data_IF_598442435480
#
_entry.id   IF_598442435480
#
_cell.length_a   1.000
_cell.length_b   1.000
_cell.length_c   1.000
_cell.angle_alpha   90.00
_cell.angle_beta   90.00
_cell.angle_gamma   90.00
#
_symmetry.space_group_name_H-M   'P 1'
#
loop_
_entity.id
_entity.type
_entity.pdbx_description
1 polymer ?
#
# COMPACT_ATOMS: atom_id res chain seq x y z
N UNK A 1 -7.46 5.26 11.11
CA UNK A 1 -6.36 4.03 10.29
C UNK A 1 -5.30 5.11 9.59
N UNK A 2 -6.23 5.61 8.05
CA UNK A 2 -5.36 6.18 7.25
C UNK A 2 -3.92 6.93 7.81
N UNK A 3 -4.69 8.03 8.73
CA UNK A 3 -3.21 8.85 9.52
C UNK A 3 -2.40 7.58 10.06
N UNK A 4 -2.81 6.90 10.90
CA UNK A 4 -1.58 6.14 11.63
C UNK A 4 -0.90 4.92 10.83
N UNK A 5 -1.46 4.59 9.56
CA UNK A 5 -0.97 3.91 8.43
C UNK A 5 0.09 4.91 7.93
N UNK A 6 -0.25 6.15 7.28
CA UNK A 6 0.90 7.16 6.58
C UNK A 6 2.08 7.76 8.01
N UNK A 7 1.59 7.58 9.12
CA UNK A 7 2.56 8.36 10.29
C UNK A 7 3.68 7.10 9.99
N UNK A 8 3.36 5.43 10.16
CA UNK A 8 4.04 4.27 10.19
C UNK A 8 4.73 3.99 8.87
N UNK A 9 4.43 4.55 7.65
CA UNK A 9 4.60 4.58 6.59
C UNK A 9 6.51 5.31 6.64
N UNK A 10 6.38 6.58 7.47
CA UNK A 10 7.29 7.45 7.06
C UNK A 10 7.35 7.95 5.80
N UNK A 11 6.47 8.64 5.00
CA UNK A 11 6.21 8.74 3.93
C UNK A 11 7.05 10.07 3.35
N UNK A 12 8.29 10.22 2.44
CA UNK A 12 8.94 11.26 2.09
C UNK A 12 8.48 11.88 0.77
N UNK A 13 8.94 13.19 0.47
CA UNK A 13 9.13 13.35 -1.03
C UNK A 13 9.62 12.76 -1.82
N UNK A 14 8.76 12.48 -2.91
CA UNK A 14 9.51 11.31 -4.28
C UNK A 14 9.67 9.99 -3.79
N UNK A 15 9.06 9.28 -3.13
CA UNK A 15 8.87 7.95 -2.50
C UNK A 15 7.82 7.24 -3.44
N UNK A 16 8.47 6.06 -4.15
CA UNK A 16 7.54 5.40 -4.70
C UNK A 16 7.02 4.16 -3.94
N UNK A 17 5.40 4.35 -4.16
CA UNK A 17 4.77 3.71 -3.00
C UNK A 17 3.84 2.41 -3.85
N UNK A 18 3.39 1.28 -2.99
CA UNK A 18 1.97 0.49 -3.59
C UNK A 18 1.37 0.31 -2.51
N UNK A 19 -0.01 1.10 -2.81
CA UNK A 19 -1.14 0.29 -2.08
C UNK A 19 -1.60 -0.83 -2.55
N UNK A 20 -1.84 -2.14 -1.85
CA UNK A 20 -2.66 -2.74 -2.24
C UNK A 20 -4.28 -2.59 -1.86
N UNK A 21 -5.08 -2.72 -2.31
CA UNK A 21 -6.97 -2.59 -1.72
C UNK A 21 -7.47 -1.44 -2.06
N UNK A 22 -7.12 -0.73 -3.08
CA UNK A 22 -7.46 0.62 -3.49
C UNK A 22 -8.79 0.97 -2.84
N UNK A 23 -9.75 0.61 -3.12
CA UNK A 23 -11.67 0.94 -2.72
C UNK A 23 -11.60 1.93 -2.92
N UNK A 24 -11.72 3.15 -2.14
CA UNK A 24 -12.37 4.37 -3.06
C UNK A 24 -11.10 4.99 -3.71
N UNK A 25 -9.65 4.79 -3.43
CA UNK A 25 -8.91 5.50 -3.72
C UNK A 25 -8.44 7.27 -2.63
N UNK A 26 -9.60 7.16 -1.49
CA UNK A 26 -8.93 8.04 -0.60
C UNK A 26 -7.34 7.51 -0.03
N UNK A 27 -6.84 6.75 0.43
CA UNK A 27 -5.41 6.48 1.24
C UNK A 27 -4.84 6.82 -0.04
N UNK A 28 -4.56 6.27 -1.47
CA UNK A 28 -3.57 6.93 -2.67
C UNK A 28 -3.65 8.45 -2.37
N UNK A 29 -4.91 9.03 -2.35
CA UNK A 29 -4.86 10.18 -2.40
C UNK A 29 -3.85 10.83 -1.63
N UNK A 30 -4.32 10.84 -0.08
CA UNK A 30 -3.34 10.78 1.10
C UNK A 30 -1.69 10.79 0.88
N UNK A 31 -1.66 9.34 0.27
CA UNK A 31 -0.05 9.38 0.45
C UNK A 31 0.23 10.43 -0.98
N UNK A 32 -0.48 10.15 -2.41
CA UNK A 32 -0.03 11.27 -3.29
C UNK A 32 -0.06 12.68 -2.57
N UNK A 33 -0.23 13.11 -1.53
CA UNK A 33 -0.25 14.44 -1.14
C UNK A 33 1.33 14.58 -0.55
N UNK A 34 1.56 13.84 0.07
CA UNK A 34 2.62 13.45 1.53
C UNK A 34 3.91 13.55 0.17
N UNK A 35 3.66 12.27 -0.95
CA UNK A 35 4.95 12.01 -1.70
C UNK A 35 5.24 13.03 -2.72
N UNK A 36 3.88 13.58 -3.14
CA UNK A 36 4.41 14.42 -4.21
C UNK A 36 3.01 15.71 -4.19
N UNK A 37 3.50 16.90 -3.14
CA UNK A 37 2.80 17.84 -2.83
C UNK A 37 3.00 18.89 -3.63
N UNK A 38 1.76 19.91 -4.52
CA UNK A 38 1.31 20.50 -5.11
C UNK A 38 2.40 21.65 -5.40
N UNK A 39 3.18 21.88 -3.85
CA UNK A 39 4.08 22.99 -3.80
C UNK A 39 5.19 22.77 -3.89
N UNK A 40 6.35 21.34 -4.63
CA UNK A 40 7.06 21.12 -4.53
C UNK A 40 7.01 20.87 -6.18
N UNK A 41 8.41 21.01 -6.79
CA UNK A 41 8.84 20.82 -7.84
C UNK A 41 8.51 19.07 -8.76
N UNK A 42 7.34 19.11 -10.02
CA UNK A 42 7.46 18.07 -10.52
C UNK A 42 8.71 16.91 -10.44
N UNK A 43 9.65 17.17 -10.81
CA UNK A 43 10.62 16.60 -10.61
C UNK A 43 10.84 15.53 -9.65
N UNK A 44 10.72 16.17 -8.24
CA UNK A 44 10.83 15.49 -7.11
C UNK A 44 9.64 14.49 -6.62
N UNK A 45 8.75 14.68 -7.27
CA UNK A 45 7.25 14.00 -6.80
C UNK A 45 7.52 12.61 -7.15
N UNK A 46 7.11 12.14 -5.81
CA UNK A 46 6.88 10.49 -5.91
C UNK A 46 5.37 9.69 -6.35
N UNK A 47 5.50 8.46 -6.44
CA UNK A 47 4.26 8.10 -7.23
C UNK A 47 3.51 7.05 -6.32
N UNK A 48 2.29 7.14 -6.14
CA UNK A 48 1.20 6.17 -5.75
C UNK A 48 1.30 4.97 -6.83
N UNK A 49 1.22 4.03 -6.64
CA UNK A 49 0.94 2.63 -7.80
C UNK A 49 -0.12 1.86 -6.86
N UNK A 50 -1.66 1.60 -7.21
CA UNK A 50 -2.74 1.13 -6.35
C UNK A 50 -3.13 0.16 -7.11
N UNK A 51 -3.04 -1.29 -6.19
CA UNK A 51 -4.09 -2.35 -7.15
C UNK A 51 -4.95 -2.61 -6.17
N UNK A 52 -5.91 -2.84 -6.98
CA UNK A 52 -7.51 -3.05 -6.45
C UNK A 52 -8.44 -4.69 -7.01
N UNK A 53 -8.39 -5.40 -6.45
CA UNK A 53 -8.94 -6.80 -7.14
C UNK A 53 -10.32 -6.47 -7.56
N UNK A 54 -10.97 -5.93 -6.70
CA UNK A 54 -12.71 -5.35 -7.42
C UNK A 54 -12.90 -4.44 -8.47
N UNK A 55 -13.14 -4.71 -9.77
CA UNK A 55 -12.96 -4.16 -11.16
C UNK A 55 -13.90 -2.78 -10.46
N UNK A 56 -15.28 -2.62 -10.40
CA UNK A 56 -16.04 -1.49 -10.19
C UNK A 56 -15.39 -0.85 -9.29
N UNK A 57 -14.58 -0.95 -8.06
CA UNK A 57 -14.00 -0.29 -7.29
C UNK A 57 -12.76 0.62 -7.82
N UNK A 58 -12.23 -0.76 -8.16
CA UNK A 58 -10.89 0.32 -9.24
C UNK A 58 -11.37 1.17 -10.57
N UNK A 59 -12.19 1.06 -11.07
CA UNK A 59 -12.83 1.99 -12.02
C UNK A 59 -13.61 3.52 -10.96
N UNK A 60 -14.23 3.10 -10.32
CA UNK A 60 -14.51 3.91 -9.23
C UNK A 60 -13.90 4.82 -8.48
N UNK A 61 -12.36 4.35 -8.17
CA UNK A 61 -11.61 5.29 -7.19
C UNK A 61 -10.44 5.68 -8.80
N UNK A 62 -10.20 5.30 -10.19
CA UNK A 62 -9.66 6.39 -10.92
C UNK A 62 -10.53 7.30 -11.10
N UNK A 63 -11.46 7.28 -11.37
CA UNK A 63 -12.97 8.17 -10.94
C UNK A 63 -12.43 9.60 -10.42
N UNK A 64 -12.78 8.78 -9.11
CA UNK A 64 -12.34 9.94 -8.22
C UNK A 64 -11.16 10.45 -7.66
N UNK A 65 -10.08 9.69 -8.21
CA UNK A 65 -8.75 10.26 -8.28
C UNK A 65 -8.51 11.09 -9.36
N UNK A 66 -9.12 10.99 -10.95
CA UNK A 66 -8.59 11.98 -11.80
C UNK A 66 -9.88 13.25 -11.10
N UNK A 67 -10.71 13.17 -11.02
CA UNK A 67 -11.71 14.41 -10.42
C UNK A 67 -10.89 15.41 -9.00
N UNK A 68 -10.69 15.05 -8.17
CA UNK A 68 -10.08 15.53 -7.07
C UNK A 68 -8.60 16.17 -7.31
N UNK A 69 -7.81 15.46 -9.10
CA UNK A 69 -7.23 16.35 -9.34
C UNK A 69 -5.29 15.24 -8.87
N UNK A 70 -5.89 14.34 -8.85
CA UNK A 70 -4.21 13.78 -8.41
C UNK A 70 -4.17 12.07 -9.60
N UNK A 71 -4.38 12.38 -10.67
CA UNK A 71 -4.53 11.95 -11.91
C UNK A 71 -2.85 11.63 -12.37
N UNK A 72 -2.03 12.86 -11.89
CA UNK A 72 -0.44 12.25 -12.56
C UNK A 72 0.54 11.98 -11.36
N UNK A 73 -0.24 11.44 -9.91
CA UNK A 73 0.60 11.07 -8.88
C UNK A 73 0.03 9.65 -8.49
N UNK A 74 -0.86 9.45 -9.13
CA UNK A 74 -1.84 7.99 -8.64
C UNK A 74 -2.01 7.07 -9.69
N UNK A 75 -1.47 6.17 -9.50
CA UNK A 75 -2.20 4.83 -11.14
C UNK A 75 -3.05 3.97 -10.17
N UNK A 76 -3.70 3.75 -10.97
CA UNK A 76 -4.77 3.02 -10.22
C UNK A 76 -4.78 1.48 -11.41
N UNK A 77 -4.86 0.38 -11.04
CA UNK A 77 -4.79 -1.41 -11.82
C UNK A 77 -5.75 -2.25 -10.88
N UNK A 78 -6.36 -2.86 -11.72
CA UNK A 78 -7.30 -3.50 -11.67
C UNK A 78 -6.39 -4.71 -11.75
N UNK A 79 -6.70 -5.80 -10.67
CA UNK A 79 -5.67 -7.19 -10.19
C UNK A 79 -5.83 -7.52 -8.83
N UNK A 80 -5.01 -8.60 -9.06
CA UNK A 80 -4.54 -8.90 -7.42
C UNK A 80 -3.59 -8.62 -6.99
N UNK A 81 -3.68 -7.85 -5.77
CA UNK A 81 -2.66 -7.37 -5.15
C UNK A 81 -1.84 -7.97 -4.25
N UNK A 82 -2.07 -8.98 -3.73
CA UNK A 82 -1.60 -9.81 -2.89
C UNK A 82 -0.41 -10.08 -3.69
N UNK A 83 0.39 -10.38 -5.16
CA UNK A 83 0.90 -10.42 -5.73
C UNK A 83 2.31 -9.11 -5.91
N UNK A 84 1.51 -8.16 -5.49
CA UNK A 84 2.34 -6.60 -5.63
C UNK A 84 1.62 -6.74 -7.36
N UNK A 85 2.87 -5.16 -7.72
CA UNK A 85 3.03 -4.49 -9.18
C UNK A 85 4.38 -4.64 -9.56
N UNK A 86 4.63 -6.03 -9.97
CA UNK A 86 6.38 -6.17 -10.37
C UNK A 86 6.79 -5.18 -11.23
N UNK A 87 5.90 -4.96 -12.46
CA UNK A 87 6.18 -4.13 -13.04
C UNK A 87 6.77 -2.60 -13.14
N UNK A 88 6.22 -2.45 -11.90
CA UNK A 88 6.72 -0.93 -11.00
C UNK A 88 7.96 -1.02 -10.35
N UNK A 89 7.77 -2.26 -9.70
CA UNK A 89 8.92 -2.70 -8.21
C UNK A 89 10.57 -1.76 -8.92
N UNK A 90 11.21 -1.70 -7.80
CA UNK A 90 10.99 -1.62 -6.53
C UNK A 90 10.35 -0.41 -6.08
N UNK A 91 10.08 -0.51 -4.34
CA UNK A 91 8.91 0.30 -3.81
C UNK A 91 9.45 0.66 -2.58
N UNK A 92 9.34 2.04 -2.03
CA UNK A 92 10.49 2.55 -1.09
C UNK A 92 9.36 2.48 0.00
N UNK A 93 7.80 2.40 -0.04
CA UNK A 93 6.69 1.94 0.62
C UNK A 93 5.74 0.82 0.28
N UNK A 94 5.45 0.08 1.02
CA UNK A 94 4.20 -0.53 0.86
C UNK A 94 3.17 -0.45 1.70
N UNK A 95 1.77 -0.56 1.33
CA UNK A 95 1.05 -0.23 2.48
C UNK A 95 -0.48 -0.99 2.01
N UNK A 96 -0.75 -2.16 2.81
CA UNK A 96 -1.95 -3.51 2.38
C UNK A 96 -3.22 -2.48 3.55
N UNK A 97 -4.07 -2.42 2.78
CA UNK A 97 -5.51 -2.33 3.52
C UNK A 97 -6.48 -2.82 3.43
N UNK A 98 -6.35 -4.23 3.63
CA UNK A 98 -6.93 -5.73 3.63
C UNK A 98 -6.16 -6.48 4.82
N UNK A 99 -6.78 -7.39 6.03
CA UNK A 99 -5.89 -7.86 6.57
C UNK A 99 -5.59 -9.88 5.68
N UNK A 100 -4.57 -10.13 5.62
CA UNK A 100 -3.65 -10.95 5.38
C UNK A 100 -3.58 -11.55 6.07
N UNK A 101 -3.51 -13.54 6.20
CA UNK A 101 -3.41 -14.24 6.93
C UNK A 101 -2.19 -14.44 7.03
N UNK A 102 -0.70 -14.13 6.31
CA UNK A 102 0.63 -13.99 6.85
C UNK A 102 0.99 -12.90 5.79
N UNK A 103 2.55 -12.24 6.11
CA UNK A 103 2.92 -11.13 5.52
C UNK A 103 3.36 -12.51 3.65
N UNK A 104 2.81 -11.48 2.99
CA UNK A 104 2.91 -12.17 1.28
C UNK A 104 3.94 -12.11 1.23
N UNK A 105 4.81 -12.76 0.58
CA UNK A 105 6.74 -12.98 0.29
C UNK A 105 7.05 -12.19 -1.00
N UNK A 106 5.80 -11.78 -2.23
CA UNK A 106 6.27 -11.20 -3.50
C UNK A 106 6.25 -9.82 -2.92
N UNK A 107 5.25 -8.92 -1.80
CA UNK A 107 5.08 -7.81 -1.56
C UNK A 107 6.54 -7.98 -0.50
N UNK A 108 7.52 -8.37 0.08
CA UNK A 108 8.34 -8.46 0.98
C UNK A 108 9.77 -7.88 -0.36
N UNK A 109 9.52 -8.98 -1.47
CA UNK A 109 10.19 -8.82 -2.25
C UNK A 109 10.82 -7.78 -2.92
N UNK A 110 9.38 -7.11 -3.52
CA UNK A 110 9.47 -5.76 -3.85
C UNK A 110 9.45 -4.54 -3.30
N UNK A 111 9.75 -5.16 -2.22
CA UNK A 111 10.42 -3.80 -1.29
C UNK A 111 11.74 -3.67 -1.54
N UNK A 112 11.81 -2.30 -1.60
CA UNK A 112 13.48 -1.34 -1.35
C UNK A 112 14.12 -1.96 -0.13
N UNK A 113 15.62 -2.21 -0.17
CA UNK A 113 16.13 -2.15 1.20
C UNK A 113 16.28 -1.12 1.69
N UNK A 114 15.92 -0.35 2.97
CA UNK A 114 15.65 0.53 3.58
C UNK A 114 13.88 0.73 3.53
N UNK A 115 13.47 0.03 2.95
CA UNK A 115 12.06 0.30 2.75
C UNK A 115 10.75 -0.38 3.95
N UNK A 116 10.19 0.09 3.89
CA UNK A 116 8.68 -0.24 4.74
C UNK A 116 7.34 -0.67 4.66
N UNK A 117 7.05 -1.50 5.07
CA UNK A 117 5.39 -1.74 4.52
C UNK A 117 4.60 -1.84 5.81
N UNK A 118 3.66 -1.35 5.76
CA UNK A 118 2.38 -1.82 6.57
C UNK A 118 0.92 -2.43 6.10
N UNK A 119 1.54 -3.41 7.20
CA UNK A 119 0.14 -4.61 7.05
C UNK A 119 -0.97 -4.76 7.88
N UNK A 120 -1.84 -5.20 7.69
CA UNK A 120 -2.70 -6.29 8.67
C UNK A 120 -2.72 -7.87 8.35
N UNK A 121 -2.27 -8.42 9.39
CA UNK A 121 -1.70 -10.20 9.87
C UNK A 121 -3.01 -10.35 10.30
N UNK A 122 -3.43 -11.38 10.23
CA UNK A 122 -3.81 -12.42 11.18
C UNK A 122 -5.42 -12.87 10.12
N UNK A 123 -6.40 -13.25 11.30
CA UNK A 123 -7.46 -14.47 10.80
C UNK A 123 -8.85 -13.14 10.41
N UNK A 124 -9.27 -13.69 9.46
CA UNK A 124 -11.03 -13.02 9.16
C UNK A 124 -11.78 -12.98 10.50
N UNK A 125 -11.80 -14.20 11.29
CA UNK A 125 -12.87 -14.66 12.23
C UNK A 125 -12.55 -13.75 13.45
N UNK A 126 -11.29 -13.13 13.90
CA UNK A 126 -10.65 -12.92 14.83
C UNK A 126 -10.05 -11.48 14.79
N UNK A 127 -8.99 -10.41 15.72
CA UNK A 127 -8.66 -9.64 15.71
C UNK A 127 -7.43 -9.44 15.06
N UNK A 128 -6.87 -8.96 13.57
CA UNK A 128 -5.18 -8.71 13.37
C UNK A 128 -5.17 -7.92 14.13
N UNK A 129 -3.48 -8.27 13.62
CA UNK A 129 -2.36 -7.38 14.35
C UNK A 129 -1.67 -6.31 12.74
N UNK A 130 -1.43 -5.08 13.25
CA UNK A 130 -0.95 -4.14 12.22
C UNK A 130 0.59 -4.20 12.41
N UNK A 131 1.08 -4.71 11.59
CA UNK A 131 2.48 -5.01 11.37
C UNK A 131 2.90 -3.87 10.55
N UNK A 132 4.23 -3.58 11.25
CA UNK A 132 5.15 -2.78 10.50
C UNK A 132 6.79 -3.45 9.89
N UNK A 133 6.58 -3.80 8.76
CA UNK A 133 7.79 -5.00 7.99
C UNK A 133 9.11 -3.55 7.72
N UNK A 134 10.38 -4.28 8.10
CA UNK A 134 11.33 -3.00 7.68
C UNK A 134 12.36 -4.03 7.13
N UNK A 135 12.52 -3.42 5.85
CA UNK A 135 13.91 -4.48 5.06
C UNK A 135 14.77 -3.48 5.34
N UNK A 136 15.82 -4.26 6.23
CA UNK A 136 17.11 -3.37 6.38
C UNK A 136 18.06 -3.23 5.00
N UNK A 137 19.11 -2.10 5.51
CA UNK A 137 20.12 -2.00 3.85
C UNK A 137 20.61 -3.19 3.90
N UNK A 138 20.80 -4.39 4.59
CA UNK A 138 21.63 -5.56 4.78
C UNK A 138 20.44 -6.49 4.52
N UNK A 139 19.67 -6.43 3.71
CA UNK A 139 18.24 -6.84 3.13
C UNK A 139 17.67 -7.94 4.38
N UNK A 140 18.09 -7.47 6.04
CA UNK A 140 17.17 -8.37 6.70
C UNK A 140 16.09 -8.13 7.10
N UNK A 141 14.67 -8.48 7.08
CA UNK A 141 13.79 -8.42 7.64
C UNK A 141 13.41 -7.98 9.30
N UNK A 142 12.43 -7.14 9.65
CA UNK A 142 12.04 -7.13 10.91
C UNK A 142 10.99 -6.53 10.71
N UNK A 143 9.88 -6.99 12.36
CA UNK A 143 8.72 -6.88 12.61
C UNK A 143 8.73 -5.56 13.36
N UNK A 144 7.68 -5.51 13.41
CA UNK A 144 7.03 -4.44 15.00
C UNK A 144 5.60 -4.39 14.70
N UNK A 145 5.08 -4.50 15.95
CA UNK A 145 3.56 -5.05 16.40
C UNK A 145 3.24 -3.27 16.64
N UNK A 146 2.14 -3.02 15.86
CA UNK A 146 1.57 -1.41 15.76
C UNK A 146 0.02 -1.93 16.69
N UNK A 147 0.01 -2.77 17.06
CA UNK A 147 -1.64 -3.16 17.68
C UNK A 147 -2.70 -3.70 17.06
N UNK A 148 -3.84 -3.88 17.69
CA UNK A 148 -4.82 -4.59 16.82
C UNK A 148 -5.68 -4.06 16.20
N UNK A 149 -6.27 -4.35 15.19
CA UNK A 149 -6.98 -3.87 14.17
C UNK A 149 -7.99 -4.86 13.41
N UNK A 150 -9.04 -4.63 13.11
CA UNK A 150 -10.06 -5.11 12.23
C UNK A 150 -10.23 -4.52 10.63
N UNK A 151 -9.84 -5.34 9.58
CA UNK A 151 -9.39 -5.19 7.90
C UNK A 151 -10.56 -5.90 7.39
N UNK A 152 -11.08 -6.20 6.14
CA UNK A 152 -11.70 -7.04 5.26
C UNK A 152 -10.69 -7.96 5.37
N UNK A 153 -11.07 -8.70 4.47
CA UNK A 153 -9.43 -9.85 4.18
C UNK A 153 -9.07 -9.93 2.61
N UNK A 154 -8.11 -9.53 2.71
CA UNK A 154 -7.09 -9.88 1.58
C UNK A 154 -7.33 -10.95 0.92
N UNK A 155 -7.80 -10.77 -0.49
CA UNK A 155 -8.33 -11.51 -1.48
C UNK A 155 -7.25 -11.95 -2.50
N UNK A 156 -7.63 -12.96 -3.11
CA UNK A 156 -5.50 -13.20 -4.18
C UNK A 156 -4.90 -14.60 -3.54
N UNK A 157 -3.99 -14.44 -4.67
CA UNK A 157 -3.35 -15.89 -4.51
C UNK A 157 -2.84 -15.66 -3.01
N UNK A 158 -2.42 -14.70 -2.51
CA UNK A 158 -1.51 -14.81 -1.29
C UNK A 158 -1.95 -14.43 -0.05
N UNK A 159 -3.49 -14.21 -0.80
CA UNK A 159 -5.04 -14.29 0.45
C UNK A 159 -5.17 -15.07 1.43
N UNK A 160 -6.47 -14.74 1.85
CA UNK A 160 -7.24 -15.79 2.14
C UNK A 160 -7.93 -16.46 1.08
N UNK A 161 -7.85 -17.77 1.31
CA UNK A 161 -8.44 -18.44 0.96
C UNK A 161 -10.23 -19.00 1.77
N UNK A 162 -11.06 -18.56 0.58
CA UNK A 162 -12.88 -18.96 1.16
C UNK A 162 -13.37 -20.57 0.02
#
# INVERSE_FOLDING_TARGET
>A
MVCIMNEALELEVGHKVLEVGGGSGWHAATIAEIIAPKGSPRSEWGHVYTVEIVQALGENARRHIINAGYGDRVTITVGDGSKGYLEKAPYDRVVVTAAAPDVPKPLVDQLKQGGIMIIPVGSVSMFQTLIKVMKGTDGKIREENLGGVAFVPLTGEFGHRF
#
